data_IF_363742450444
#
_entry.id   IF_363742450444
#
_cell.length_a   1.000
_cell.length_b   1.000
_cell.length_c   1.000
_cell.angle_alpha   90.00
_cell.angle_beta   90.00
_cell.angle_gamma   90.00
#
_symmetry.space_group_name_H-M   'P 1'
#
loop_
_entity.id
_entity.type
_entity.pdbx_description
1 polymer ?
#
# COMPACT_ATOMS: atom_id res chain seq x y z
N UNK A 1 -6.50 7.40 16.24
CA UNK A 1 -5.75 7.15 15.22
C UNK A 1 -5.15 8.04 14.54
N UNK A 2 -4.01 7.90 14.36
CA UNK A 2 -2.82 8.64 13.60
C UNK A 2 -3.75 9.26 12.15
N UNK A 3 -2.97 10.66 11.14
CA UNK A 3 -3.05 10.23 9.60
C UNK A 3 -2.63 9.26 8.90
N UNK A 4 -1.02 9.18 9.88
CA UNK A 4 -0.63 7.66 9.02
C UNK A 4 -1.08 6.23 9.45
N UNK A 5 -1.52 6.16 10.44
CA UNK A 5 -2.18 4.75 10.91
C UNK A 5 -3.56 4.70 9.78
N UNK A 6 -4.61 5.71 9.74
CA UNK A 6 -5.53 5.27 8.86
C UNK A 6 -5.22 5.51 7.39
N UNK A 7 -3.86 5.91 6.95
CA UNK A 7 -3.50 5.62 5.67
C UNK A 7 -2.92 4.05 5.37
N UNK A 8 -2.16 3.70 6.07
CA UNK A 8 -1.57 2.57 6.42
C UNK A 8 -2.93 1.50 6.79
N UNK A 9 -3.86 1.63 7.42
CA UNK A 9 -5.10 0.97 7.02
C UNK A 9 -5.83 0.77 6.26
N UNK A 10 -6.30 1.66 5.29
CA UNK A 10 -6.28 1.84 3.84
C UNK A 10 -5.90 1.30 2.99
N UNK A 11 -3.99 0.94 2.87
CA UNK A 11 -3.35 0.24 2.01
C UNK A 11 -3.81 -1.23 2.27
N UNK A 12 -3.67 -1.65 3.64
CA UNK A 12 -3.91 -2.85 3.89
C UNK A 12 -5.25 -3.15 3.50
N UNK A 13 -6.54 -2.57 3.50
CA UNK A 13 -7.97 -3.08 3.22
C UNK A 13 -7.67 -3.60 1.12
N UNK A 14 -7.00 -2.32 0.99
CA UNK A 14 -6.69 -2.58 -0.19
C UNK A 14 -6.34 -3.73 -0.80
N UNK A 15 -5.15 -3.57 -0.50
CA UNK A 15 -4.58 -5.48 -0.68
C UNK A 15 -5.20 -6.39 -0.47
N UNK A 16 -5.93 -6.51 0.53
CA UNK A 16 -6.97 -7.57 1.36
C UNK A 16 -7.83 -8.06 0.20
N UNK A 17 -8.39 -6.82 0.06
CA UNK A 17 -9.35 -6.52 -1.45
C UNK A 17 -9.13 -7.07 -2.41
N UNK A 18 -7.44 -7.14 -3.24
CA UNK A 18 -7.38 -7.56 -4.19
C UNK A 18 -6.93 -8.96 -4.29
N UNK A 19 -6.32 -9.32 -3.20
CA UNK A 19 -5.42 -10.70 -3.31
C UNK A 19 -7.13 -11.91 -3.15
N UNK A 20 -7.95 -10.87 -2.84
CA UNK A 20 -9.46 -11.83 -2.26
C UNK A 20 -10.16 -11.71 -3.31
N UNK A 21 -10.20 -10.74 -4.04
CA UNK A 21 -10.78 -10.78 -5.69
C UNK A 21 -10.04 -11.73 -6.66
N UNK A 22 -8.83 -11.59 -6.70
CA UNK A 22 -8.27 -12.44 -7.50
C UNK A 22 -8.27 -14.15 -6.97
N UNK A 23 -7.57 -14.41 -6.37
CA UNK A 23 -8.90 -16.10 -5.73
C UNK A 23 -9.69 -16.11 -5.98
N UNK A 24 -10.63 -15.23 -5.69
CA UNK A 24 -12.27 -15.64 -6.23
C UNK A 24 -12.71 -15.89 -8.16
N UNK A 25 -11.65 -14.95 -8.64
CA UNK A 25 -11.97 -14.97 -10.01
C UNK A 25 -10.11 -14.85 -10.70
N UNK A 26 -9.40 -16.48 -10.38
CA UNK A 26 -8.40 -17.20 -10.94
C UNK A 26 -8.63 -16.40 -12.19
N UNK A 27 -9.48 -16.22 -13.00
CA UNK A 27 -9.55 -16.37 -14.78
C UNK A 27 -9.33 -14.61 -14.79
N UNK A 28 -9.78 -13.97 -13.74
CA UNK A 28 -9.68 -12.39 -14.63
C UNK A 28 -8.55 -12.13 -14.38
N UNK A 29 -8.52 -11.08 -15.68
CA UNK A 29 -7.06 -9.96 -15.81
C UNK A 29 -6.65 -9.42 -14.32
N UNK A 30 -5.28 -8.84 -14.36
CA UNK A 30 -4.86 -8.28 -13.84
C UNK A 30 -5.50 -7.33 -13.41
N UNK A 31 -5.61 -6.52 -14.88
CA UNK A 31 -6.30 -4.87 -14.64
C UNK A 31 -8.24 -4.78 -14.32
N UNK A 32 -8.60 -5.91 -14.83
CA UNK A 32 -10.12 -6.17 -14.68
C UNK A 32 -9.71 -6.48 -12.63
N UNK A 33 -9.44 -6.63 -12.30
CA UNK A 33 -9.03 -6.69 -10.64
C UNK A 33 -9.04 -5.67 -10.13
N UNK A 34 -7.46 -4.84 -10.88
CA UNK A 34 -7.58 -3.04 -10.48
C UNK A 34 -8.36 -2.48 -10.54
N UNK A 35 -8.97 -2.58 -11.41
CA UNK A 35 -10.49 -1.21 -11.50
C UNK A 35 -11.27 -1.92 -11.08
N UNK A 36 -11.97 -3.37 -10.71
CA UNK A 36 -13.24 -3.15 -9.54
C UNK A 36 -12.55 -3.44 -8.16
N UNK A 37 -11.24 -3.24 -7.70
CA UNK A 37 -10.98 -2.41 -6.47
C UNK A 37 -10.64 -1.01 -6.21
N UNK A 38 -10.29 -0.36 -7.27
CA UNK A 38 -10.18 0.78 -7.59
C UNK A 38 -12.00 1.42 -7.38
N UNK A 39 -12.84 0.82 -7.65
CA UNK A 39 -14.42 1.16 -8.12
C UNK A 39 -14.64 0.89 -6.46
N UNK A 40 -14.73 -0.09 -5.74
CA UNK A 40 -14.94 -0.38 -4.58
C UNK A 40 -13.99 0.56 -3.69
N UNK A 41 -12.56 0.69 -3.48
CA UNK A 41 -12.35 1.77 -2.69
C UNK A 41 -12.08 3.50 -2.96
N UNK A 42 -12.96 3.57 -4.10
CA UNK A 42 -13.05 4.89 -4.42
C UNK A 42 -11.06 5.99 -4.57
N UNK A 43 -10.49 4.51 -5.59
CA UNK A 43 -8.89 4.76 -6.25
C UNK A 43 -8.60 4.67 -6.92
N UNK A 44 -8.00 5.71 -7.83
CA UNK A 44 -7.87 5.89 -9.12
C UNK A 44 -6.89 4.25 -9.59
N UNK A 45 -7.06 3.49 -10.69
CA UNK A 45 -6.27 2.32 -11.06
C UNK A 45 -4.58 2.56 -10.44
N UNK A 46 -3.76 3.34 -11.05
CA UNK A 46 -2.44 3.48 -10.55
C UNK A 46 -2.46 3.98 -9.04
N UNK A 47 -3.24 4.56 -8.07
CA UNK A 47 -2.54 4.24 -6.96
C UNK A 47 -2.58 2.84 -6.53
N UNK A 48 -4.41 2.50 -6.43
CA UNK A 48 -4.34 0.57 -6.39
C UNK A 48 -2.87 0.02 -6.96
N UNK A 49 -2.53 -0.12 -8.02
CA UNK A 49 -1.45 -0.72 -8.27
C UNK A 49 -0.05 -0.08 -7.06
N UNK A 50 0.34 0.85 -7.27
CA UNK A 50 1.27 1.54 -6.22
C UNK A 50 1.15 0.68 -5.10
N UNK A 51 -0.32 1.08 -4.61
CA UNK A 51 -0.20 0.04 -2.97
C UNK A 51 -0.23 -0.97 -2.84
N UNK A 52 -0.64 -2.19 -4.03
CA UNK A 52 -0.43 -3.45 -4.07
C UNK A 52 1.09 -3.51 -4.27
N UNK A 53 2.05 -3.05 -5.31
CA UNK A 53 3.44 -3.02 -5.47
C UNK A 53 4.33 -2.43 -4.49
N UNK A 54 3.69 -1.78 -3.42
CA UNK A 54 4.55 -1.11 -2.65
C UNK A 54 5.09 0.56 -3.18
N UNK A 55 4.98 0.75 -4.26
CA UNK A 55 6.13 1.27 -4.77
C UNK A 55 5.75 3.13 -4.29
N UNK A 56 6.65 3.80 -4.26
CA UNK A 56 6.39 5.39 -3.88
C UNK A 56 5.95 5.48 -2.73
N UNK A 57 5.78 6.38 -1.92
CA UNK A 57 5.19 6.72 -0.32
C UNK A 57 3.86 5.40 -0.03
N UNK A 58 3.92 4.72 -0.59
CA UNK A 58 3.06 3.23 -0.54
C UNK A 58 4.09 2.10 0.05
N UNK A 59 5.45 2.37 0.33
CA UNK A 59 6.27 1.60 0.73
C UNK A 59 6.18 1.44 2.05
N UNK A 60 5.28 0.68 3.31
CA UNK A 60 4.43 0.95 4.23
C UNK A 60 5.54 -0.31 4.52
N UNK A 61 5.64 -1.21 3.60
CA UNK A 61 6.51 -2.88 4.31
C UNK A 61 7.67 -2.74 5.08
N UNK A 62 8.53 -1.49 4.60
CA UNK A 62 10.29 -1.65 4.45
C UNK A 62 10.41 -1.42 6.56
N UNK A 63 11.05 -2.50 6.58
CA UNK A 63 11.75 -2.07 7.60
C UNK A 63 12.11 -0.18 7.91
N UNK A 64 12.15 0.55 8.88
CA UNK A 64 12.52 1.28 9.07
C UNK A 64 14.56 1.41 9.13
N UNK A 65 14.68 2.38 8.04
CA UNK A 65 16.25 2.13 7.57
C UNK A 65 16.63 2.76 8.60
N UNK A 66 17.35 1.90 9.50
CA UNK A 66 18.26 2.46 10.75
C UNK A 66 19.59 3.27 10.48
N UNK A 67 19.26 4.49 10.53
CA UNK A 67 19.74 5.75 10.02
C UNK A 67 21.21 5.32 10.53
N UNK A 68 22.24 4.88 10.31
CA UNK A 68 23.88 4.86 10.50
C UNK A 68 24.03 6.23 10.69
N UNK A 69 23.94 7.56 10.84
CA UNK A 69 24.23 8.96 10.76
C UNK A 69 24.22 8.92 12.42
N UNK A 70 25.55 9.64 12.90
CA UNK A 70 24.92 9.93 14.30
C UNK A 70 24.82 11.20 13.76
N UNK A 71 23.67 11.42 15.30
CA UNK A 71 22.67 12.59 15.54
C UNK A 71 23.63 13.87 15.69
N UNK A 72 23.76 15.35 15.00
CA UNK A 72 24.66 16.04 15.93
C UNK A 72 24.47 16.39 17.38
N UNK A 73 23.79 16.18 17.71
CA UNK A 73 23.42 15.89 19.04
C UNK A 73 24.08 15.05 20.36
N UNK A 74 24.74 13.85 19.62
CA UNK A 74 25.48 12.99 20.24
C UNK A 74 27.04 13.95 20.55
N UNK A 75 27.28 14.81 19.90
CA UNK A 75 28.53 15.03 20.01
C UNK A 75 28.55 16.90 21.17
N UNK A 76 27.56 17.44 21.58
CA UNK A 76 27.70 18.54 21.86
C UNK A 76 26.73 17.75 23.78
#
# INVERSE_FOLDING_TARGET
>A
MTRQERLTARNNQVRKLFYDLQAKNPKWRIDAIIEEVGDKSFLANRTVEAIVKYEGIYNDNAKPVESSQPTLFQFL
#
